data_IF_279408753763
#
_entry.id   IF_279408753763
#
_cell.length_a   1.000
_cell.length_b   1.000
_cell.length_c   1.000
_cell.angle_alpha   90.00
_cell.angle_beta   90.00
_cell.angle_gamma   90.00
#
_symmetry.space_group_name_H-M   'P 1'
#
loop_
_entity.id
_entity.type
_entity.pdbx_description
1 polymer ?
#
# COMPACT_ATOMS: atom_id res chain seq x y z
N UNK A 1 9.88 4.70 25.28
CA UNK A 1 8.64 4.11 24.49
C UNK A 1 7.97 4.83 23.36
N UNK A 2 8.31 4.41 22.29
CA UNK A 2 7.73 5.74 21.31
C UNK A 2 5.97 5.53 21.38
N UNK A 3 5.27 6.76 21.41
CA UNK A 3 3.92 7.14 21.45
C UNK A 3 3.16 6.35 20.44
N UNK A 4 2.25 5.09 21.33
CA UNK A 4 1.33 4.57 20.33
C UNK A 4 0.42 5.48 19.12
N UNK A 5 0.94 5.19 18.38
CA UNK A 5 0.43 5.87 17.35
C UNK A 5 -1.22 5.98 17.26
N UNK A 6 -1.80 6.81 17.33
CA UNK A 6 -3.87 6.72 17.74
C UNK A 6 -3.99 5.74 16.64
N UNK A 7 -4.67 4.60 17.00
CA UNK A 7 -5.75 3.88 16.14
C UNK A 7 -6.76 4.23 15.53
N UNK A 8 -6.65 4.67 13.87
CA UNK A 8 -7.93 5.49 13.30
C UNK A 8 -8.30 4.43 12.26
N UNK A 9 -9.23 3.71 12.57
CA UNK A 9 -10.28 2.92 11.66
C UNK A 9 -10.27 3.75 10.33
N UNK A 10 -10.52 4.34 10.53
CA UNK A 10 -10.14 5.15 8.53
C UNK A 10 -9.03 4.77 7.99
N UNK A 11 -7.79 4.35 9.10
CA UNK A 11 -7.15 4.31 8.21
C UNK A 11 -6.68 3.26 8.18
N UNK A 12 -7.12 1.97 8.75
CA UNK A 12 -7.05 0.98 9.17
C UNK A 12 -7.75 0.41 7.43
N UNK A 13 -9.23 0.74 7.12
CA UNK A 13 -9.73 0.39 6.06
C UNK A 13 -8.83 1.39 4.77
N UNK A 14 -8.20 1.84 4.39
CA UNK A 14 -7.47 2.06 3.75
C UNK A 14 -5.92 1.20 3.36
N UNK A 15 -5.50 0.96 4.86
CA UNK A 15 -4.58 -0.44 4.64
C UNK A 15 -5.63 -1.84 4.24
N UNK A 16 -6.83 -1.91 4.36
CA UNK A 16 -7.64 -3.02 4.08
C UNK A 16 -7.75 -2.68 2.27
N UNK A 17 -8.14 -2.02 1.84
CA UNK A 17 -7.94 -1.54 0.53
C UNK A 17 -6.58 -1.80 -0.16
N UNK A 18 -5.87 -1.11 -0.04
CA UNK A 18 -4.09 -1.32 -0.30
C UNK A 18 -3.83 -3.08 -0.17
N UNK A 19 -4.60 -3.73 0.63
CA UNK A 19 -4.40 -5.33 0.38
C UNK A 19 -4.63 -5.96 -0.31
N UNK A 20 -6.26 -5.63 -0.44
CA UNK A 20 -7.40 -6.33 -1.22
C UNK A 20 -6.93 -6.01 -2.87
N UNK A 21 -5.71 -4.38 -3.05
CA UNK A 21 -5.86 -4.06 -4.47
C UNK A 21 -4.32 -5.27 -4.93
N UNK A 22 -3.53 -5.39 -4.05
CA UNK A 22 -2.37 -6.26 -4.25
C UNK A 22 -2.95 -7.64 -4.29
N UNK A 23 -3.83 -8.04 -3.66
CA UNK A 23 -4.72 -9.64 -3.68
C UNK A 23 -4.97 -9.82 -5.28
N UNK A 24 -5.63 -8.75 -6.05
CA UNK A 24 -6.54 -8.46 -6.57
C UNK A 24 -5.64 -8.86 -7.87
N UNK A 25 -4.19 -8.96 -8.35
CA UNK A 25 -3.16 -8.61 -9.31
C UNK A 25 -3.21 -10.26 -9.52
N UNK A 26 -3.12 -11.29 -8.24
CA UNK A 26 -3.09 -12.40 -9.16
C UNK A 26 -2.54 -13.36 -7.38
N UNK A 27 -2.45 -14.45 -7.62
CA UNK A 27 -2.10 -15.24 -6.61
C UNK A 27 -0.64 -15.36 -5.34
N UNK A 28 0.22 -15.13 -7.10
CA UNK A 28 1.78 -14.99 -6.87
C UNK A 28 1.80 -13.51 -5.92
N UNK A 29 0.92 -12.77 -5.85
CA UNK A 29 0.95 -11.53 -5.02
C UNK A 29 0.70 -11.47 -3.59
N UNK A 30 -0.34 -12.25 -2.59
CA UNK A 30 -0.30 -13.00 -1.56
C UNK A 30 0.11 -12.54 -0.78
N UNK A 31 1.48 -12.70 -0.62
CA UNK A 31 2.26 -12.13 0.59
C UNK A 31 2.99 -10.93 -0.11
N UNK A 32 3.06 -10.22 0.67
CA UNK A 32 4.05 -8.76 0.93
C UNK A 32 5.18 -9.15 -0.14
N UNK A 33 6.29 -10.34 0.76
CA UNK A 33 7.63 -10.20 0.35
C UNK A 33 7.62 -11.21 -1.25
N UNK A 34 6.30 -11.64 -1.32
CA UNK A 34 6.32 -11.82 -2.73
C UNK A 34 6.28 -10.88 -3.68
N UNK A 35 5.33 -10.52 -3.41
CA UNK A 35 4.90 -8.82 -4.14
C UNK A 35 6.29 -7.67 -4.23
N UNK A 36 6.77 -8.23 -3.18
CA UNK A 36 7.87 -7.06 -3.22
C UNK A 36 9.05 -7.33 -4.33
N UNK A 37 9.35 -8.61 -4.21
CA UNK A 37 10.09 -9.28 -5.32
C UNK A 37 10.09 -9.50 -6.62
N UNK A 38 8.67 -9.91 -6.74
CA UNK A 38 7.87 -9.77 -7.98
C UNK A 38 8.09 -8.39 -8.80
N UNK A 39 7.42 -7.60 -8.07
CA UNK A 39 7.70 -6.18 -8.47
C UNK A 39 9.24 -5.73 -8.70
N UNK A 40 9.72 -5.62 -7.88
CA UNK A 40 10.95 -5.48 -7.90
C UNK A 40 12.01 -6.05 -9.17
N UNK A 41 11.40 -6.93 -9.64
CA UNK A 41 12.13 -7.75 -11.01
C UNK A 41 11.40 -7.16 -12.59
N UNK A 42 10.13 -6.81 -12.62
CA UNK A 42 9.13 -6.84 -13.19
C UNK A 42 9.26 -5.49 -13.53
N UNK A 43 8.92 -4.30 -12.59
CA UNK A 43 9.21 -2.85 -12.49
C UNK A 43 9.94 -2.12 -12.46
N UNK A 44 11.02 -2.44 -11.44
CA UNK A 44 12.14 -1.81 -10.92
C UNK A 44 13.33 -2.01 -10.93
N UNK A 45 14.04 -2.72 -12.23
CA UNK A 45 15.10 -3.29 -12.76
C UNK A 45 15.93 -4.19 -11.73
N UNK A 46 14.94 -5.04 -10.54
CA UNK A 46 15.29 -5.53 -9.66
C UNK A 46 16.10 -4.74 -8.63
N UNK A 47 15.62 -3.48 -8.08
CA UNK A 47 15.89 -2.70 -7.19
C UNK A 47 14.94 -2.81 -5.89
N UNK A 48 15.20 -2.41 -5.10
CA UNK A 48 14.36 -2.42 -3.61
C UNK A 48 13.68 -1.08 -3.83
N UNK A 49 12.25 -1.22 -4.30
CA UNK A 49 11.30 0.13 -4.62
C UNK A 49 10.69 0.43 -2.98
N UNK A 50 10.66 -0.81 -2.05
CA UNK A 50 9.62 -0.66 -0.55
C UNK A 50 10.09 -1.63 0.18
N UNK A 51 9.97 -1.12 1.64
CA UNK A 51 10.65 -2.15 2.61
C UNK A 51 9.32 -2.94 3.40
N UNK A 52 9.42 -4.05 3.17
CA UNK A 52 8.30 -5.38 4.22
C UNK A 52 7.81 -4.22 5.34
N UNK A 53 8.32 -4.02 5.86
CA UNK A 53 7.90 -3.36 6.84
C UNK A 53 7.19 -1.93 6.91
N UNK A 54 7.64 -1.49 5.87
CA UNK A 54 6.82 -0.20 4.93
C UNK A 54 5.26 -0.61 4.46
N UNK A 55 5.48 -1.63 3.37
CA UNK A 55 4.72 -1.80 3.13
C UNK A 55 3.22 -2.45 4.27
N UNK A 56 3.66 -3.20 5.06
CA UNK A 56 2.85 -3.60 6.37
C UNK A 56 2.55 -3.08 7.32
N UNK A 57 3.10 -1.68 7.32
CA UNK A 57 2.82 -0.50 8.14
C UNK A 57 1.42 0.05 7.29
N UNK A 58 1.58 0.39 6.18
CA UNK A 58 0.39 1.25 5.01
C UNK A 58 -0.74 -0.09 5.37
N UNK A 59 -0.60 -1.55 4.83
CA UNK A 59 -1.53 -2.19 4.94
C UNK A 59 -2.35 -2.46 6.11
N UNK A 60 -0.98 -2.37 7.55
CA UNK A 60 -2.29 -2.10 9.03
C UNK A 60 -2.86 -0.89 8.83
N UNK A 61 -2.65 0.23 8.58
CA UNK A 61 -3.41 1.43 8.72
C UNK A 61 -2.75 2.06 9.38
N UNK A 62 -1.14 2.09 10.12
CA UNK A 62 -0.21 2.43 11.04
C UNK A 62 0.43 4.10 10.82
N UNK A 63 0.49 3.91 9.11
CA UNK A 63 0.93 5.16 7.96
C UNK A 63 0.32 5.79 7.63
N UNK A 64 0.29 7.12 7.01
CA UNK A 64 -0.10 7.51 5.81
C UNK A 64 0.98 7.87 4.67
N UNK A 65 0.30 7.23 3.58
CA UNK A 65 1.41 7.33 2.52
C UNK A 65 1.90 8.46 2.00
N UNK A 66 3.08 8.50 1.92
CA UNK A 66 3.45 9.83 0.69
C UNK A 66 3.12 9.97 -0.63
N UNK A 67 2.97 11.09 -0.76
CA UNK A 67 2.92 11.08 -2.63
C UNK A 67 4.01 10.40 -3.46
N UNK A 68 5.12 10.67 -2.95
CA UNK A 68 6.19 9.95 -3.95
C UNK A 68 5.78 8.19 -3.44
N UNK A 69 5.83 7.78 -2.29
CA UNK A 69 5.18 6.41 -1.83
C UNK A 69 3.82 6.07 -2.60
N UNK A 70 3.37 7.09 -2.94
CA UNK A 70 2.29 6.58 -3.36
C UNK A 70 2.14 6.49 -4.76
N UNK A 71 2.75 7.41 -5.86
CA UNK A 71 3.37 7.41 -7.36
C UNK A 71 3.51 5.55 -7.58
N UNK A 72 4.85 5.68 -6.53
CA UNK A 72 5.76 4.04 -6.74
C UNK A 72 4.77 2.91 -6.35
N UNK A 73 3.85 3.11 -5.04
CA UNK A 73 2.98 1.76 -5.26
C UNK A 73 1.83 1.59 -6.37
N UNK A 74 1.44 3.20 -6.81
CA UNK A 74 0.48 2.57 -7.82
C UNK A 74 1.29 2.56 -8.84
N UNK A 75 2.18 2.32 -9.45
CA UNK A 75 3.15 1.29 -10.47
C UNK A 75 3.00 0.33 -9.89
N UNK A 76 3.68 -0.24 -8.61
CA UNK A 76 3.32 -1.54 -8.47
C UNK A 76 2.10 -2.22 -8.16
N UNK A 77 0.88 -1.37 -8.33
CA UNK A 77 -0.21 -2.47 -8.34
C UNK A 77 -0.88 -2.06 -9.78
N UNK A 78 -0.25 -1.27 -10.81
CA UNK A 78 -0.71 -1.24 -12.01
C UNK A 78 -1.90 -0.55 -12.31
N UNK A 79 -2.17 0.57 -11.44
CA UNK A 79 -3.28 1.65 -11.25
C UNK A 79 -2.44 3.04 -11.78
N UNK A 80 -3.46 3.57 -11.74
CA UNK A 80 -3.06 4.88 -11.52
C UNK A 80 -3.28 5.89 -11.00
N UNK A 81 -2.20 6.89 -10.54
CA UNK A 81 -2.16 7.40 -8.93
C UNK A 81 -3.02 8.01 -8.25
N UNK A 82 -3.72 8.87 -9.64
CA UNK A 82 -4.49 9.70 -9.13
C UNK A 82 -5.98 8.66 -8.80
N UNK A 83 -6.33 7.64 -9.20
CA UNK A 83 -7.44 7.24 -9.60
C UNK A 83 -7.41 6.30 -7.96
N UNK A 84 -5.89 5.42 -7.42
CA UNK A 84 -5.32 4.87 -6.49
C UNK A 84 -5.28 6.33 -5.39
N UNK A 85 -4.97 7.44 -5.51
CA UNK A 85 -5.69 8.81 -4.42
C UNK A 85 -7.01 8.87 -4.24
N UNK A 86 -7.63 8.50 -5.51
CA UNK A 86 -9.16 8.85 -4.88
C UNK A 86 -9.99 8.24 -4.40
N UNK A 87 -9.68 6.77 -4.29
CA UNK A 87 -10.05 5.41 -3.67
C UNK A 87 -9.84 5.61 -2.42
N UNK A 88 -8.52 5.93 -2.23
CA UNK A 88 -8.02 6.17 -0.77
C UNK A 88 -8.80 7.44 0.49
N UNK A 89 -9.07 8.60 -0.73
CA UNK A 89 -9.72 9.36 -0.08
C UNK A 89 -11.05 9.49 0.43
N UNK A 90 -11.76 8.81 -0.73
CA UNK A 90 -13.12 7.90 -0.73
C UNK A 90 -13.15 7.21 0.44
N UNK A 91 -12.51 6.10 0.56
CA UNK A 91 -12.68 5.61 1.71
C UNK A 91 -12.13 5.80 2.89
N UNK A 92 -11.29 6.62 3.27
CA UNK A 92 -11.11 7.58 4.60
C UNK A 92 -12.36 8.46 4.49
N UNK A 93 -12.55 9.09 3.96
CA UNK A 93 -13.73 10.31 4.17
C UNK A 93 -15.44 9.54 4.58
N UNK A 94 -15.34 8.07 4.42
CA UNK A 94 -16.86 7.30 4.66
C UNK A 94 -16.63 6.62 5.71
N UNK A 95 -15.42 5.87 6.68
CA UNK A 95 -15.13 5.66 7.76
C UNK A 95 -14.58 6.53 8.91
N UNK A 96 -14.47 7.99 8.73
CA UNK A 96 -14.14 8.51 9.11
C UNK A 96 -15.33 9.37 10.04
#
# INVERSE_FOLDING_TARGET
MAERKKYDPALVKVGELITEKRKALGDAYKSRESFISLRSDELFGGETWISSRHLANLELGKNWISIEKLIVLAAALEENPIDLFEEIIQTYQKYK
#
